data_IF_569484714132
#
_entry.id   IF_569484714132
#
_cell.length_a   1.000
_cell.length_b   1.000
_cell.length_c   1.000
_cell.angle_alpha   90.00
_cell.angle_beta   90.00
_cell.angle_gamma   90.00
#
_symmetry.space_group_name_H-M   'P 1'
#
loop_
_entity.id
_entity.type
_entity.pdbx_description
1 polymer ?
#
# COMPACT_ATOMS: atom_id res chain seq x y z
N UNK A 1 17.81 24.72 -42.49
CA UNK A 1 18.54 25.14 -41.48
C UNK A 1 18.74 26.55 -40.98
N UNK A 2 18.22 27.66 -40.14
CA UNK A 2 18.36 26.88 -38.38
C UNK A 2 17.08 27.67 -37.26
N UNK A 3 16.26 27.42 -36.73
CA UNK A 3 15.55 27.92 -35.68
C UNK A 3 14.98 26.52 -34.82
N UNK A 4 16.04 25.96 -34.27
CA UNK A 4 15.39 25.39 -33.46
C UNK A 4 16.24 25.35 -32.12
N UNK A 5 16.44 26.47 -31.56
CA UNK A 5 16.61 26.44 -30.24
C UNK A 5 16.33 28.02 -29.36
N UNK A 6 15.44 27.38 -29.03
CA UNK A 6 14.66 27.99 -27.80
C UNK A 6 12.86 26.94 -27.39
N UNK A 7 13.23 26.17 -26.14
CA UNK A 7 12.20 25.77 -25.70
C UNK A 7 12.61 24.22 -25.40
N UNK A 8 13.64 25.22 -24.45
CA UNK A 8 13.99 23.65 -23.03
C UNK A 8 14.36 25.03 -21.65
N UNK A 9 13.38 25.71 -21.16
CA UNK A 9 13.36 26.45 -20.28
C UNK A 9 12.60 25.35 -19.10
N UNK A 10 14.05 24.84 -18.59
CA UNK A 10 13.59 23.44 -17.24
C UNK A 10 13.44 24.76 -16.35
N UNK A 11 12.25 24.80 -15.65
CA UNK A 11 12.21 25.24 -14.66
C UNK A 11 12.92 24.65 -13.39
N UNK A 12 14.10 25.23 -13.54
CA UNK A 12 15.40 25.26 -12.15
C UNK A 12 14.60 25.73 -11.36
N UNK A 13 13.84 25.62 -10.56
CA UNK A 13 14.23 26.55 -9.28
C UNK A 13 15.61 26.45 -8.58
N UNK A 14 16.16 27.24 -8.62
CA UNK A 14 17.41 27.83 -8.08
C UNK A 14 17.25 27.85 -6.45
N UNK A 15 17.44 26.90 -6.03
CA UNK A 15 17.50 26.62 -4.66
C UNK A 15 18.63 27.18 -4.38
N UNK A 16 18.94 28.56 -3.68
CA UNK A 16 20.28 29.52 -3.16
C UNK A 16 20.50 28.28 -2.05
N UNK A 17 21.36 27.67 -2.55
CA UNK A 17 21.60 26.71 -1.11
C UNK A 17 22.61 27.68 -0.33
N UNK A 18 21.98 27.65 1.22
CA UNK A 18 23.26 28.70 2.02
C UNK A 18 24.75 27.87 2.04
N UNK A 19 25.90 28.85 1.63
CA UNK A 19 27.13 28.71 2.10
C UNK A 19 27.79 27.94 3.20
N UNK A 20 27.05 27.26 3.85
CA UNK A 20 27.26 26.62 5.22
C UNK A 20 27.11 25.26 5.59
N UNK A 21 26.51 24.83 4.31
CA UNK A 21 26.14 23.62 4.17
C UNK A 21 27.46 23.27 3.30
N UNK A 22 28.23 21.89 3.69
CA UNK A 22 29.26 21.14 3.37
C UNK A 22 28.95 20.17 2.11
N UNK A 23 28.10 20.93 0.92
CA UNK A 23 27.44 19.95 0.17
C UNK A 23 28.57 19.62 -1.28
N UNK A 24 29.11 18.54 -1.23
CA UNK A 24 29.85 18.04 -2.43
C UNK A 24 29.06 17.28 -3.60
N UNK A 25 28.76 17.53 -4.67
CA UNK A 25 28.87 17.00 -5.73
C UNK A 25 29.29 15.25 -5.75
N UNK A 26 28.55 14.01 -5.27
CA UNK A 26 29.31 12.97 -5.63
C UNK A 26 29.26 12.33 -7.28
N UNK A 27 29.99 12.41 -7.64
CA UNK A 27 30.41 11.91 -9.26
C UNK A 27 30.23 10.35 -8.85
N UNK A 28 30.39 9.90 -7.56
CA UNK A 28 30.53 8.61 -7.46
C UNK A 28 29.46 7.85 -6.72
N UNK A 29 28.59 8.54 -6.81
CA UNK A 29 27.29 7.75 -5.59
C UNK A 29 26.98 6.98 -6.30
N UNK A 30 26.89 6.14 -5.42
CA UNK A 30 25.96 4.12 -6.36
C UNK A 30 24.33 4.31 -7.06
N UNK A 31 24.69 3.93 -8.35
CA UNK A 31 23.04 4.48 -8.63
C UNK A 31 22.33 2.84 -7.75
N UNK A 32 20.96 3.23 -7.63
CA UNK A 32 20.03 3.11 -6.85
C UNK A 32 18.64 2.49 -7.63
N UNK A 33 18.57 1.45 -8.30
CA UNK A 33 17.46 1.00 -9.17
C UNK A 33 16.23 1.62 -7.92
N UNK A 34 15.00 1.73 -8.87
CA UNK A 34 13.73 2.40 -8.06
C UNK A 34 13.29 1.51 -8.89
N UNK A 35 11.65 1.35 -8.47
CA UNK A 35 10.17 0.57 -8.71
C UNK A 35 9.30 0.88 -9.60
N UNK A 36 10.09 2.43 -10.43
CA UNK A 36 9.25 2.87 -11.71
C UNK A 36 10.00 3.00 -12.77
N UNK A 37 9.13 2.70 -13.80
CA UNK A 37 9.16 2.71 -15.16
C UNK A 37 8.40 3.82 -15.96
N UNK A 38 9.80 4.08 -16.07
CA UNK A 38 8.95 4.78 -17.70
C UNK A 38 8.38 3.99 -18.63
N UNK A 39 7.03 4.52 -18.86
CA UNK A 39 6.71 4.31 -20.21
C UNK A 39 6.42 5.06 -21.46
N UNK A 40 7.02 4.29 -22.50
CA UNK A 40 7.14 5.20 -23.82
C UNK A 40 5.99 5.39 -25.03
N UNK A 41 4.72 4.37 -24.27
CA UNK A 41 3.58 4.29 -25.13
C UNK A 41 2.58 4.74 -24.78
N UNK A 42 1.28 5.18 -25.24
CA UNK A 42 0.19 5.51 -25.27
C UNK A 42 -0.27 4.39 -24.21
N UNK A 43 -1.09 4.60 -23.17
CA UNK A 43 -1.69 3.38 -22.20
C UNK A 43 -3.03 2.67 -22.76
N UNK A 44 -3.65 3.23 -24.16
CA UNK A 44 -3.99 2.47 -25.13
C UNK A 44 -3.72 0.80 -25.83
N UNK A 45 -2.36 1.58 -26.08
CA UNK A 45 -1.59 0.32 -26.97
C UNK A 45 -0.52 -0.29 -25.50
N UNK A 46 -0.36 0.20 -24.31
CA UNK A 46 -0.04 -0.68 -23.68
C UNK A 46 -1.01 -2.08 -22.97
N UNK A 47 -2.34 -1.14 -23.24
CA UNK A 47 -3.28 -2.26 -22.51
C UNK A 47 -3.54 -3.07 -23.75
N UNK A 48 -3.30 -2.59 -24.87
CA UNK A 48 -3.93 -3.74 -26.06
C UNK A 48 -2.52 -5.07 -26.02
N UNK A 49 -1.52 -4.37 -25.81
CA UNK A 49 -0.16 -5.60 -25.54
C UNK A 49 -0.11 -6.24 -24.74
N UNK A 50 -0.44 -5.98 -23.61
CA UNK A 50 -0.77 -6.70 -22.87
C UNK A 50 -1.48 -7.90 -22.43
N UNK A 51 -2.58 -7.21 -23.15
CA UNK A 51 -4.00 -8.54 -23.38
C UNK A 51 -3.70 -9.19 -24.23
N UNK A 52 -3.01 -8.82 -25.21
CA UNK A 52 -2.69 -10.03 -26.26
C UNK A 52 -1.56 -10.77 -26.03
N UNK A 53 -0.76 -11.23 -25.30
CA UNK A 53 0.02 -11.76 -24.23
C UNK A 53 -0.89 -13.23 -24.49
N UNK A 54 -0.11 -14.38 -24.37
CA UNK A 54 -0.62 -15.93 -24.70
C UNK A 54 -1.34 -16.05 -23.15
N UNK A 55 -1.84 -17.04 -23.37
CA UNK A 55 -2.25 -17.68 -22.07
C UNK A 55 -0.92 -18.35 -21.32
N UNK A 56 -0.87 -18.39 -20.24
CA UNK A 56 0.15 -19.15 -19.64
C UNK A 56 -0.60 -20.33 -18.83
N UNK A 57 -0.02 -21.79 -18.97
CA UNK A 57 -0.37 -22.83 -18.48
C UNK A 57 -2.09 -23.07 -18.76
N UNK A 58 -2.34 -22.74 -20.05
CA UNK A 58 -3.92 -22.69 -20.26
C UNK A 58 -4.85 -21.82 -19.41
N UNK A 59 -4.30 -21.06 -18.73
CA UNK A 59 -5.00 -19.86 -17.72
C UNK A 59 -4.50 -18.41 -18.85
N UNK A 60 -5.83 -17.90 -18.96
CA UNK A 60 -5.25 -16.47 -19.44
C UNK A 60 -6.66 -15.59 -18.43
N UNK A 61 -6.93 -14.32 -19.18
CA UNK A 61 -7.57 -13.16 -18.68
C UNK A 61 -8.83 -13.11 -19.20
N UNK A 62 -9.81 -12.96 -18.58
CA UNK A 62 -11.50 -12.74 -19.55
C UNK A 62 -12.08 -11.58 -18.53
N UNK A 63 -12.84 -11.03 -19.32
CA UNK A 63 -14.17 -10.48 -18.64
C UNK A 63 -15.48 -10.52 -18.49
N UNK A 64 -16.12 -10.22 -17.49
CA UNK A 64 -17.22 -10.26 -17.25
C UNK A 64 -18.01 -9.09 -17.15
N UNK A 65 -18.93 -8.99 -18.11
CA UNK A 65 -19.63 -7.37 -18.05
C UNK A 65 -21.64 -7.49 -17.68
N UNK A 66 -21.38 -6.57 -16.84
CA UNK A 66 -22.73 -6.37 -16.69
C UNK A 66 -23.99 -4.83 -16.07
N UNK A 67 -24.75 -4.75 -17.57
CA UNK A 67 -25.08 -3.37 -17.62
C UNK A 67 -26.55 -3.84 -16.60
N UNK A 68 -26.05 -2.64 -15.46
CA UNK A 68 -27.15 -2.51 -14.43
C UNK A 68 -27.29 -1.36 -13.77
N UNK A 69 -28.11 -0.74 -13.73
CA UNK A 69 -28.72 0.89 -13.99
C UNK A 69 -29.23 0.97 -12.28
N UNK A 70 -29.01 2.03 -11.44
CA UNK A 70 -28.79 2.34 -10.39
C UNK A 70 -30.01 2.25 -10.32
N UNK A 71 -31.01 1.48 -9.38
CA UNK A 71 -32.65 1.89 -9.19
C UNK A 71 -32.30 3.39 -7.94
N UNK A 72 -33.32 4.51 -7.95
CA UNK A 72 -33.58 5.53 -7.20
C UNK A 72 -33.81 5.14 -5.71
N UNK A 73 -34.33 4.07 -5.64
CA UNK A 73 -34.78 3.76 -4.25
C UNK A 73 -33.84 2.82 -3.01
N UNK A 74 -33.22 2.78 -3.61
CA UNK A 74 -31.73 1.87 -3.03
C UNK A 74 -31.03 2.78 -2.60
N UNK A 75 -29.88 2.46 -1.57
CA UNK A 75 -28.33 2.96 -1.33
C UNK A 75 -27.64 2.85 -2.27
N UNK A 76 -26.46 3.82 -2.34
CA UNK A 76 -25.54 2.94 -3.00
C UNK A 76 -24.53 1.98 -3.22
N UNK A 77 -24.33 1.76 -1.61
CA UNK A 77 -23.88 0.56 -0.95
C UNK A 77 -24.60 -0.92 -1.39
N UNK A 78 -26.09 -0.72 -0.83
CA UNK A 78 -26.81 -2.15 -1.23
C UNK A 78 -26.66 -2.28 -2.95
N UNK A 79 -26.99 -1.23 -3.82
CA UNK A 79 -26.77 -1.46 -5.30
C UNK A 79 -25.11 -2.25 -5.70
N UNK A 80 -24.64 -1.72 -4.83
CA UNK A 80 -22.63 -2.47 -5.46
C UNK A 80 -23.20 -3.39 -4.99
N UNK A 81 -23.07 -3.58 -3.66
CA UNK A 81 -23.41 -5.16 -2.95
C UNK A 81 -24.27 -6.16 -3.93
N UNK A 82 -25.32 -5.42 -4.76
CA UNK A 82 -26.57 -7.00 -5.21
C UNK A 82 -25.53 -6.41 -6.81
N UNK A 83 -24.55 -5.68 -7.51
CA UNK A 83 -23.70 -6.14 -8.37
C UNK A 83 -22.39 -7.10 -8.30
N UNK A 84 -21.40 -6.99 -7.02
CA UNK A 84 -20.79 -7.98 -7.02
C UNK A 84 -21.12 -9.26 -6.82
N UNK A 85 -22.44 -9.69 -5.70
CA UNK A 85 -22.95 -10.81 -5.95
C UNK A 85 -23.63 -11.45 -7.16
N UNK A 86 -24.14 -10.58 -7.96
CA UNK A 86 -24.32 -10.92 -9.73
C UNK A 86 -23.44 -11.50 -10.38
N UNK A 87 -21.98 -10.65 -10.32
CA UNK A 87 -20.93 -10.74 -10.80
C UNK A 87 -19.68 -12.43 -10.14
N UNK A 88 -20.39 -12.21 -8.80
CA UNK A 88 -19.83 -13.83 -8.43
C UNK A 88 -20.34 -15.00 -8.85
N UNK A 89 -21.80 -14.40 -9.06
CA UNK A 89 -22.75 -15.76 -9.33
C UNK A 89 -22.71 -16.07 -11.03
N UNK A 90 -22.37 -15.41 -11.61
CA UNK A 90 -22.08 -15.35 -13.17
C UNK A 90 -20.58 -16.19 -13.38
N UNK A 91 -19.18 -15.64 -12.39
CA UNK A 91 -18.17 -16.07 -12.55
C UNK A 91 -18.10 -17.70 -11.70
N UNK A 92 -19.06 -17.90 -10.84
CA UNK A 92 -19.03 -19.31 -10.54
C UNK A 92 -19.53 -20.18 -11.01
N UNK A 93 -20.15 -20.19 -11.99
CA UNK A 93 -21.44 -20.50 -12.91
C UNK A 93 -19.67 -20.48 -14.14
N UNK A 94 -19.50 -20.03 -14.35
CA UNK A 94 -18.22 -19.74 -15.58
C UNK A 94 -17.11 -20.30 -15.87
N UNK A 95 -17.00 -21.12 -14.52
CA UNK A 95 -15.45 -21.10 -13.56
C UNK A 95 -15.57 -22.52 -12.61
N UNK A 96 -17.22 -23.07 -12.97
CA UNK A 96 -17.71 -24.15 -12.04
C UNK A 96 -17.29 -24.03 -10.74
N UNK A 97 -17.70 -23.34 -10.01
CA UNK A 97 -16.96 -23.12 -8.62
C UNK A 97 -18.06 -23.36 -7.95
N UNK A 98 -18.21 -24.59 -6.78
CA UNK A 98 -19.60 -24.52 -5.70
C UNK A 98 -18.84 -23.25 -4.20
N UNK A 99 -18.22 -22.79 -4.67
CA UNK A 99 -17.92 -21.96 -3.15
C UNK A 99 -17.71 -20.07 -3.69
N UNK A 100 -18.17 -19.24 -3.89
CA UNK A 100 -18.04 -18.04 -4.48
C UNK A 100 -17.58 -17.05 -3.44
N UNK A 101 -17.17 -17.50 -2.19
CA UNK A 101 -16.80 -16.56 -1.21
C UNK A 101 -15.49 -16.60 -0.82
N UNK A 102 -15.00 -17.41 -1.66
CA UNK A 102 -13.34 -16.72 -2.16
C UNK A 102 -12.64 -16.36 -2.94
N UNK A 103 -13.80 -16.06 -3.91
CA UNK A 103 -13.75 -15.44 -5.29
C UNK A 103 -13.32 -14.43 -5.58
N UNK A 104 -12.56 -13.73 -6.25
CA UNK A 104 -11.92 -12.83 -6.13
C UNK A 104 -11.79 -12.08 -7.77
N UNK A 105 -12.17 -10.79 -8.18
CA UNK A 105 -11.72 -10.70 -9.56
C UNK A 105 -11.72 -9.00 -9.49
N UNK A 106 -10.97 -8.34 -10.29
CA UNK A 106 -11.07 -6.91 -10.38
C UNK A 106 -12.15 -6.09 -10.96
N UNK A 107 -12.62 -4.99 -10.53
CA UNK A 107 -13.71 -4.58 -10.70
C UNK A 107 -13.71 -2.85 -11.27
N UNK A 108 -14.74 -2.24 -12.32
CA UNK A 108 -14.60 -2.06 -12.63
C UNK A 108 -16.19 -1.42 -12.85
N UNK A 109 -15.95 0.16 -12.84
CA UNK A 109 -17.60 0.40 -13.07
C UNK A 109 -17.53 1.64 -13.74
N UNK A 110 -18.61 2.23 -14.38
CA UNK A 110 -18.83 3.40 -15.37
C UNK A 110 -20.39 3.76 -15.86
N UNK A 111 -20.48 4.24 -15.33
CA UNK A 111 -22.16 5.13 -15.11
C UNK A 111 -22.93 3.22 -15.00
N UNK A 112 -23.93 3.14 -15.69
CA UNK A 112 -24.54 1.73 -15.24
C UNK A 112 -23.53 0.44 -15.97
N UNK A 113 -22.45 0.62 -15.76
CA UNK A 113 -21.89 -0.70 -16.75
C UNK A 113 -20.86 -0.79 -15.89
N UNK A 114 -20.76 -2.21 -15.23
CA UNK A 114 -20.05 -3.41 -14.22
C UNK A 114 -19.19 -4.27 -14.89
N UNK A 115 -17.55 -3.92 -14.97
CA UNK A 115 -16.82 -5.09 -15.88
C UNK A 115 -16.16 -5.66 -14.60
N UNK A 116 -15.56 -7.09 -14.56
CA UNK A 116 -14.84 -8.14 -13.82
C UNK A 116 -13.78 -8.57 -14.59
N UNK A 117 -12.40 -8.41 -14.63
CA UNK A 117 -11.11 -9.01 -15.25
C UNK A 117 -11.28 -10.20 -14.32
N UNK A 118 -10.93 -11.04 -14.56
CA UNK A 118 -10.59 -12.56 -14.09
C UNK A 118 -9.55 -13.36 -14.86
N UNK A 119 -9.59 -14.56 -14.31
CA UNK A 119 -7.81 -15.90 -14.55
C UNK A 119 -9.35 -17.24 -15.41
N UNK A 120 -9.16 -17.61 -16.15
CA UNK A 120 -10.15 -18.49 -16.72
C UNK A 120 -9.36 -19.37 -17.81
N UNK A 121 -9.48 -20.38 -17.65
CA UNK A 121 -8.77 -21.42 -18.45
C UNK A 121 -9.22 -21.52 -20.11
N UNK A 122 -10.55 -20.81 -19.95
CA UNK A 122 -11.36 -20.78 -21.64
C UNK A 122 -11.46 -19.48 -21.80
N UNK A 123 -10.34 -18.99 -21.83
CA UNK A 123 -10.14 -17.03 -22.09
C UNK A 123 -10.30 -16.69 -23.10
N UNK A 124 -11.80 -15.92 -24.07
CA UNK A 124 -12.05 -15.66 -24.97
C UNK A 124 -11.14 -14.75 -25.97
N UNK A 125 -11.31 -14.89 -27.02
CA UNK A 125 -9.94 -14.02 -27.78
C UNK A 125 -10.20 -12.72 -28.00
N UNK A 126 -8.67 -11.93 -27.48
CA UNK A 126 -8.87 -10.61 -27.49
C UNK A 126 -10.15 -9.32 -28.05
N UNK A 127 -9.75 -9.62 -29.24
CA UNK A 127 -10.71 -9.35 -30.74
C UNK A 127 -11.95 -9.06 -30.28
N UNK A 128 -12.57 -10.34 -29.52
CA UNK A 128 -14.28 -10.74 -29.02
C UNK A 128 -14.56 -9.47 -27.54
N UNK A 129 -13.63 -9.16 -27.23
CA UNK A 129 -14.27 -8.15 -25.98
C UNK A 129 -13.59 -7.07 -25.32
N UNK A 130 -12.06 -7.30 -25.76
CA UNK A 130 -11.41 -6.16 -24.90
C UNK A 130 -11.54 -4.73 -26.33
N UNK A 131 -11.72 -4.80 -27.40
CA UNK A 131 -12.24 -3.68 -28.58
C UNK A 131 -13.55 -3.36 -27.60
N UNK A 132 -14.55 -3.70 -27.17
CA UNK A 132 -15.60 -3.21 -26.47
C UNK A 132 -14.89 -2.22 -25.34
N UNK A 133 -14.36 -2.59 -24.59
CA UNK A 133 -13.66 -2.32 -23.56
C UNK A 133 -13.03 -1.15 -23.41
N UNK A 134 -12.21 -0.84 -24.21
CA UNK A 134 -11.54 0.16 -25.09
C UNK A 134 -12.35 0.94 -25.64
N UNK A 135 -13.41 0.73 -26.28
CA UNK A 135 -14.56 1.69 -26.84
C UNK A 135 -15.28 2.31 -25.72
N UNK A 136 -15.69 1.71 -24.51
CA UNK A 136 -16.42 1.71 -23.36
C UNK A 136 -16.08 3.39 -22.88
N UNK A 137 -15.18 3.70 -22.51
CA UNK A 137 -14.43 4.61 -22.13
C UNK A 137 -14.14 4.09 -21.14
N UNK A 138 -13.79 3.09 -20.13
CA UNK A 138 -13.11 3.05 -18.96
C UNK A 138 -11.41 3.75 -18.81
N UNK A 139 -11.47 3.75 -17.58
CA UNK A 139 -10.28 4.29 -17.24
C UNK A 139 -9.28 3.05 -17.77
N UNK A 140 -8.47 3.24 -18.81
CA UNK A 140 -7.53 2.37 -18.79
C UNK A 140 -6.21 2.43 -18.48
N UNK A 141 -5.82 3.60 -17.75
CA UNK A 141 -4.59 3.36 -16.84
C UNK A 141 -4.85 2.15 -15.38
N UNK A 142 -6.27 2.38 -15.53
CA UNK A 142 -6.34 1.28 -14.31
C UNK A 142 -6.64 -0.03 -14.87
N UNK A 143 -7.59 -0.12 -15.90
CA UNK A 143 -7.49 -1.82 -16.47
C UNK A 143 -5.75 -2.02 -17.06
N UNK A 144 -5.29 -1.37 -17.09
CA UNK A 144 -3.90 -1.77 -17.62
C UNK A 144 -2.58 -2.10 -16.26
N UNK A 145 -3.14 -1.47 -15.44
CA UNK A 145 -2.74 -1.74 -14.10
C UNK A 145 -2.85 -2.79 -13.37
N UNK A 146 -4.70 -3.12 -13.78
CA UNK A 146 -4.72 -4.28 -12.51
C UNK A 146 -4.34 -5.82 -14.29
N UNK A 147 -4.50 -5.31 -15.33
CA UNK A 147 -3.99 -6.28 -16.35
C UNK A 147 -2.63 -7.18 -16.37
N UNK A 148 -1.52 -6.11 -15.78
CA UNK A 148 -0.07 -6.58 -15.54
C UNK A 148 -0.08 -6.89 -14.69
N UNK A 149 -0.91 -6.81 -13.19
CA UNK A 149 -1.21 -7.58 -11.91
C UNK A 149 -1.66 -8.71 -12.39
N UNK A 150 -2.26 -9.27 -12.74
CA UNK A 150 -3.08 -10.42 -13.18
C UNK A 150 -2.05 -11.18 -14.00
N UNK A 151 -1.25 -10.77 -15.01
CA UNK A 151 0.02 -11.83 -15.74
C UNK A 151 1.58 -11.65 -14.70
N UNK A 152 1.50 -10.83 -13.80
CA UNK A 152 2.32 -11.44 -12.76
C UNK A 152 1.69 -12.09 -11.52
N UNK A 153 0.59 -12.30 -11.53
CA UNK A 153 0.13 -13.62 -10.85
C UNK A 153 0.08 -14.82 -11.64
N UNK A 154 -0.26 -14.80 -13.02
CA UNK A 154 0.06 -16.26 -13.66
C UNK A 154 1.20 -16.56 -13.95
N UNK A 155 1.95 -15.73 -13.99
CA UNK A 155 3.60 -16.39 -14.18
C UNK A 155 3.74 -17.04 -12.21
N UNK A 156 3.28 -16.07 -11.41
CA UNK A 156 3.46 -16.97 -10.04
C UNK A 156 2.68 -18.49 -10.20
N UNK A 157 1.63 -18.33 -10.26
CA UNK A 157 0.97 -19.74 -10.33
C UNK A 157 1.47 -20.74 -11.62
N UNK A 158 1.53 -20.59 -12.21
CA UNK A 158 2.52 -21.10 -13.34
C UNK A 158 3.50 -21.77 -12.68
N UNK A 159 4.56 -20.96 -12.20
CA UNK A 159 5.50 -21.52 -11.49
C UNK A 159 5.35 -22.43 -10.16
N UNK A 160 3.69 -22.34 -9.66
CA UNK A 160 3.49 -22.98 -8.24
C UNK A 160 2.80 -24.03 -9.15
N UNK A 161 2.14 -23.94 -9.93
CA UNK A 161 1.51 -25.22 -10.64
C UNK A 161 2.41 -26.53 -11.15
N UNK A 162 4.06 -26.04 -11.41
CA UNK A 162 4.67 -27.14 -11.67
C UNK A 162 4.92 -28.28 -10.48
N UNK A 163 4.71 -27.67 -9.21
CA UNK A 163 4.60 -28.90 -8.08
C UNK A 163 3.49 -28.89 -7.16
N UNK A 164 2.50 -27.78 -7.16
CA UNK A 164 1.19 -28.25 -6.67
C UNK A 164 -0.32 -28.40 -8.06
N UNK A 165 -0.86 -29.00 -7.57
CA UNK A 165 -2.21 -28.98 -8.44
C UNK A 165 -3.16 -28.20 -7.97
N UNK A 166 -3.23 -26.87 -8.58
CA UNK A 166 -3.85 -25.61 -8.50
C UNK A 166 -5.23 -25.84 -9.35
N UNK A 167 -6.32 -25.56 -8.25
CA UNK A 167 -7.70 -25.65 -8.18
C UNK A 167 -8.46 -23.90 -9.35
N UNK A 168 -9.32 -24.51 -10.24
CA UNK A 168 -9.80 -22.82 -10.48
C UNK A 168 -9.86 -21.79 -9.89
N UNK A 169 -10.57 -22.34 -8.13
CA UNK A 169 -10.56 -21.30 -7.35
C UNK A 169 -9.11 -20.48 -7.24
N UNK A 170 -8.20 -21.15 -7.16
CA UNK A 170 -6.36 -20.68 -6.72
C UNK A 170 -6.23 -19.58 -7.88
N UNK A 171 -6.36 -19.51 -8.80
CA UNK A 171 -6.42 -18.37 -9.78
C UNK A 171 -6.78 -16.85 -9.53
N UNK A 172 -8.08 -17.53 -9.00
CA UNK A 172 -9.29 -16.21 -8.68
C UNK A 172 -9.30 -16.30 -7.01
N UNK A 173 -8.11 -16.04 -6.47
CA UNK A 173 -8.36 -16.35 -5.23
C UNK A 173 -6.98 -14.86 -4.72
N UNK A 174 -7.15 -14.58 -3.49
CA UNK A 174 -6.02 -13.90 -2.49
C UNK A 174 -4.63 -14.46 -3.00
N UNK A 175 -3.02 -13.60 -3.69
CA UNK A 175 -2.16 -14.79 -3.64
C UNK A 175 -1.24 -13.65 -3.05
N UNK A 176 -0.18 -14.49 -1.64
CA UNK A 176 0.56 -13.80 -0.74
C UNK A 176 1.97 -14.42 -1.43
N UNK A 177 3.18 -13.93 -1.79
CA UNK A 177 4.44 -14.37 -2.11
C UNK A 177 5.31 -13.95 -1.03
N UNK A 178 7.22 -14.83 -1.31
CA UNK A 178 7.52 -14.50 -0.47
C UNK A 178 7.57 -15.56 0.89
N UNK A 179 6.43 -15.87 0.91
CA UNK A 179 5.88 -16.89 2.98
C UNK A 179 6.98 -16.91 3.82
N UNK A 180 6.95 -16.90 4.62
CA UNK A 180 8.37 -17.34 5.71
C UNK A 180 7.65 -17.99 6.81
N UNK A 181 7.62 -18.62 7.61
CA UNK A 181 6.98 -19.27 9.35
C UNK A 181 8.39 -18.08 9.86
N UNK A 182 7.81 -17.64 10.76
CA UNK A 182 8.93 -17.02 12.13
C UNK A 182 9.43 -17.84 12.66
N UNK A 183 9.05 -19.08 13.07
CA UNK A 183 9.44 -19.78 13.89
C UNK A 183 9.22 -21.19 13.48
N UNK A 184 9.68 -22.37 13.89
CA UNK A 184 9.75 -23.78 13.38
C UNK A 184 8.35 -24.27 14.55
N UNK A 185 8.61 -23.87 15.71
CA UNK A 185 7.67 -24.02 16.91
C UNK A 185 6.23 -23.17 16.69
N UNK A 186 5.25 -23.91 16.70
CA UNK A 186 4.31 -23.13 17.25
C UNK A 186 4.29 -22.18 18.54
N UNK A 187 3.09 -21.51 18.64
CA UNK A 187 2.96 -20.70 19.72
C UNK A 187 1.69 -21.30 20.73
N UNK A 188 1.83 -21.02 22.07
CA UNK A 188 0.86 -21.60 22.98
C UNK A 188 -0.13 -22.24 22.58
N UNK A 189 -1.09 -21.84 21.31
CA UNK A 189 -2.26 -22.35 20.93
C UNK A 189 -2.18 -23.25 19.70
N UNK A 190 -1.10 -23.63 19.65
CA UNK A 190 -0.64 -24.47 18.83
C UNK A 190 -0.48 -23.98 17.27
N UNK A 191 -0.45 -22.90 17.18
CA UNK A 191 -0.61 -22.05 16.06
C UNK A 191 0.84 -21.40 15.00
N UNK A 192 0.89 -20.88 14.11
CA UNK A 192 2.35 -20.37 13.55
C UNK A 192 1.68 -19.42 13.14
N UNK A 193 3.36 -18.01 12.87
CA UNK A 193 2.79 -17.13 12.38
C UNK A 193 3.65 -17.27 11.16
N UNK A 194 3.22 -16.56 9.56
CA UNK A 194 3.78 -16.43 8.24
C UNK A 194 3.58 -15.03 7.96
N UNK A 195 4.91 -14.50 8.31
CA UNK A 195 5.06 -13.40 7.04
C UNK A 195 4.99 -13.42 5.61
N UNK A 196 4.46 -12.78 4.97
CA UNK A 196 4.32 -12.77 3.74
C UNK A 196 4.21 -11.65 3.26
N UNK A 197 4.30 -11.18 1.47
CA UNK A 197 3.85 -10.05 0.79
C UNK A 197 3.25 -10.25 -0.21
N UNK A 198 1.56 -8.76 -0.25
CA UNK A 198 0.89 -8.73 -1.08
C UNK A 198 1.40 -7.61 -2.20
N UNK A 199 1.80 -7.91 -3.46
CA UNK A 199 2.20 -6.83 -4.21
C UNK A 199 0.60 -6.18 -4.59
N UNK A 200 0.59 -5.02 -5.15
CA UNK A 200 -0.11 -3.74 -5.58
C UNK A 200 0.63 -3.06 -6.93
N UNK A 201 0.54 -2.71 -8.03
CA UNK A 201 1.01 -2.36 -9.39
C UNK A 201 0.14 -1.01 -9.17
N UNK A 202 0.79 0.20 -9.89
CA UNK A 202 0.30 1.15 -10.12
C UNK A 202 1.04 1.71 -11.49
N UNK A 203 -0.12 2.35 -12.47
CA UNK A 203 0.21 2.74 -13.49
C UNK A 203 -0.78 4.26 -13.68
N UNK A 204 0.30 5.14 -12.71
CA UNK A 204 -0.17 6.65 -13.24
C UNK A 204 0.11 7.08 -14.44
N UNK A 205 -1.08 8.67 -14.69
CA UNK A 205 -1.27 9.41 -15.53
C UNK A 205 0.16 9.98 -16.68
N UNK A 206 1.17 9.87 -15.70
CA UNK A 206 2.46 10.30 -16.14
C UNK A 206 3.35 9.32 -17.18
N UNK A 207 2.30 8.26 -17.36
CA UNK A 207 3.10 7.35 -18.29
C UNK A 207 4.10 6.60 -17.46
N UNK A 208 4.20 6.43 -16.11
CA UNK A 208 5.23 5.71 -15.46
C UNK A 208 4.30 4.29 -14.88
N UNK A 209 4.62 3.22 -14.84
CA UNK A 209 4.70 1.92 -13.60
C UNK A 209 5.30 1.63 -12.89
N UNK A 210 5.01 1.72 -11.35
CA UNK A 210 5.31 1.21 -10.03
C UNK A 210 4.31 0.41 -9.64
N UNK A 211 5.51 -0.15 -8.45
CA UNK A 211 4.30 -1.81 -7.55
C UNK A 211 4.74 -1.19 -6.22
N UNK A 212 4.29 -2.11 -5.30
CA UNK A 212 4.18 -1.55 -3.83
C UNK A 212 4.20 -3.15 -3.04
N UNK A 213 5.08 -3.60 -1.94
CA UNK A 213 5.13 -4.65 -1.59
C UNK A 213 4.34 -4.71 -0.31
N UNK A 214 3.56 -4.84 0.27
CA UNK A 214 3.00 -4.95 1.63
C UNK A 214 3.34 -6.44 2.33
N UNK A 215 3.90 -5.75 3.57
CA UNK A 215 3.90 -6.72 4.59
C UNK A 215 2.42 -7.19 4.82
N UNK A 216 2.31 -8.57 5.58
CA UNK A 216 1.24 -9.31 5.64
C UNK A 216 1.50 -10.58 6.61
N UNK A 217 0.89 -10.30 7.73
CA UNK A 217 1.39 -11.85 8.96
C UNK A 217 0.36 -12.56 9.30
N UNK A 218 -0.04 -13.68 8.78
CA UNK A 218 -1.08 -14.23 9.26
C UNK A 218 -0.60 -15.42 10.51
N UNK A 219 -1.93 -15.73 11.08
CA UNK A 219 -1.76 -16.67 11.90
C UNK A 219 -2.44 -17.89 11.43
N UNK A 220 -1.49 -19.55 11.07
CA UNK A 220 -2.38 -20.47 10.89
C UNK A 220 -1.71 -21.84 11.36
N UNK A 221 -2.14 -22.72 11.00
CA UNK A 221 -2.16 -24.48 11.71
C UNK A 221 -0.82 -24.53 10.71
N UNK A 222 -0.16 -25.81 11.53
CA UNK A 222 1.04 -26.22 10.93
C UNK A 222 0.93 -26.74 9.73
N UNK A 223 -0.12 -26.92 9.01
CA UNK A 223 0.01 -27.53 7.45
C UNK A 223 0.00 -26.55 6.23
N UNK A 224 -0.05 -25.07 6.75
CA UNK A 224 -0.64 -23.71 6.30
C UNK A 224 0.94 -23.29 5.88
N UNK A 225 2.11 -23.92 5.74
CA UNK A 225 3.41 -23.58 5.63
C UNK A 225 3.40 -22.87 3.85
N UNK A 226 2.86 -22.79 3.59
CA UNK A 226 2.84 -22.48 1.90
C UNK A 226 3.52 -23.08 0.48
N UNK A 227 3.38 -23.14 -0.73
CA UNK A 227 3.71 -23.43 -1.17
C UNK A 227 4.89 -23.09 -1.81
N UNK A 228 6.07 -24.39 -1.82
CA UNK A 228 7.69 -23.70 -1.99
C UNK A 228 8.39 -23.94 -3.43
N UNK A 229 8.27 -23.01 -4.19
CA UNK A 229 8.64 -22.83 -5.82
C UNK A 229 9.88 -22.32 -5.89
N UNK A 230 10.41 -22.10 -7.12
CA UNK A 230 11.48 -21.51 -7.51
C UNK A 230 11.83 -20.38 -7.20
N UNK A 231 10.68 -19.35 -7.57
CA UNK A 231 10.41 -17.81 -7.63
C UNK A 231 10.18 -17.52 -5.60
N UNK A 232 10.57 -18.61 -5.03
CA UNK A 232 10.05 -18.47 -3.33
C UNK A 232 9.09 -18.96 -2.85
N UNK A 233 8.50 -18.73 -1.56
CA UNK A 233 7.03 -19.26 -1.31
C UNK A 233 5.64 -18.47 -1.53
N UNK A 234 4.82 -19.52 -1.87
CA UNK A 234 3.52 -19.21 -2.81
C UNK A 234 2.69 -19.10 -1.44
N UNK A 235 1.88 -18.51 -0.76
CA UNK A 235 0.34 -18.61 -0.34
C UNK A 235 -0.56 -17.90 -0.82
N UNK A 236 -1.86 -18.93 -0.95
CA UNK A 236 -3.21 -19.02 -1.67
C UNK A 236 -3.81 -19.10 -1.37
N UNK A 237 -4.96 -17.99 -0.91
CA UNK A 237 -5.83 -18.38 0.32
C UNK A 237 -7.67 -19.30 -0.60
N UNK A 238 -7.37 -20.63 -1.02
CA UNK A 238 -8.74 -21.08 -2.00
C UNK A 238 -8.85 -22.30 -1.56
N UNK A 239 -9.00 -22.57 0.18
CA UNK A 239 -9.76 -23.51 0.81
C UNK A 239 -9.01 -24.86 0.78
N UNK A 240 -8.09 -24.96 -0.33
CA UNK A 240 -7.27 -26.18 -0.34
C UNK A 240 -5.97 -25.98 0.47
N UNK A 241 -5.28 -25.14 -0.22
CA UNK A 241 -3.87 -24.97 0.50
C UNK A 241 -3.72 -24.47 1.14
N UNK A 242 -4.58 -23.40 2.01
CA UNK A 242 -4.28 -22.79 3.71
C UNK A 242 -5.81 -22.37 4.14
N UNK A 243 -6.36 -22.95 5.63
CA UNK A 243 -6.82 -22.37 6.09
C UNK A 243 -6.41 -21.38 6.72
N UNK A 244 -6.09 -19.85 6.11
CA UNK A 244 -5.66 -19.21 6.98
C UNK A 244 -6.73 -18.70 8.01
N UNK A 245 -6.30 -19.09 9.23
CA UNK A 245 -7.06 -18.27 10.83
C UNK A 245 -7.41 -17.03 10.88
N UNK A 246 -6.65 -15.97 10.54
CA UNK A 246 -6.57 -14.45 10.40
C UNK A 246 -5.34 -13.80 10.17
N UNK A 247 -5.64 -12.53 9.16
CA UNK A 247 -4.36 -11.55 9.13
C UNK A 247 -4.48 -10.75 10.47
N UNK A 248 -3.10 -11.08 11.03
CA UNK A 248 -2.79 -10.10 11.98
C UNK A 248 -1.94 -8.94 11.77
N UNK A 249 -1.87 -7.93 12.62
CA UNK A 249 -1.15 -6.48 12.49
C UNK A 249 0.69 -7.12 12.06
N UNK A 250 0.96 -6.86 10.83
CA UNK A 250 2.47 -6.92 10.75
C UNK A 250 3.28 -6.37 11.25
N UNK A 251 2.76 -4.76 11.46
CA UNK A 251 3.41 -4.02 12.41
C UNK A 251 3.46 -4.49 13.92
N UNK A 252 2.92 -5.19 14.38
CA UNK A 252 3.20 -5.66 16.15
C UNK A 252 3.53 -7.16 15.95
N UNK A 253 3.23 -8.47 15.02
CA UNK A 253 3.74 -9.40 14.65
C UNK A 253 4.75 -9.90 13.51
N UNK A 254 4.55 -8.91 12.79
CA UNK A 254 5.19 -9.23 11.42
C UNK A 254 6.93 -9.23 11.98
N UNK A 255 7.80 -10.34 11.56
CA UNK A 255 9.31 -10.03 11.78
C UNK A 255 9.88 -10.06 10.15
N UNK A 256 9.40 -9.90 8.71
CA UNK A 256 9.52 -9.61 7.84
C UNK A 256 11.02 -8.61 7.84
N UNK A 257 12.21 -9.29 7.79
CA UNK A 257 13.38 -8.32 7.74
C UNK A 257 13.39 -7.54 6.22
N UNK A 258 13.71 -6.17 6.04
CA UNK A 258 13.71 -5.38 4.81
C UNK A 258 14.77 -6.06 3.75
N UNK A 259 15.84 -5.97 4.56
CA UNK A 259 17.43 -6.58 3.88
C UNK A 259 17.73 -7.12 5.01
N UNK A 260 18.41 -8.69 4.56
CA UNK A 260 19.46 -10.18 5.15
C UNK A 260 20.54 -9.43 5.02
N UNK A 261 21.66 -9.25 5.69
CA UNK A 261 23.31 -8.97 5.89
C UNK A 261 23.88 -10.43 6.20
N UNK A 262 25.12 -10.71 5.70
CA UNK A 262 25.64 -11.82 6.73
C UNK A 262 25.48 -13.27 6.10
N UNK A 263 25.69 -14.13 7.21
CA UNK A 263 25.58 -15.84 6.83
C UNK A 263 23.87 -16.10 6.84
N UNK A 264 23.26 -14.91 6.33
CA UNK A 264 22.07 -15.35 5.89
C UNK A 264 21.55 -15.64 4.30
N UNK A 265 20.83 -16.40 4.15
CA UNK A 265 20.32 -16.47 2.75
C UNK A 265 19.94 -15.30 2.30
N UNK A 266 20.17 -14.58 1.74
CA UNK A 266 19.40 -13.31 0.67
C UNK A 266 17.68 -13.17 0.70
N UNK A 267 16.91 -14.57 0.04
CA UNK A 267 15.93 -14.95 -0.09
C UNK A 267 14.78 -15.16 1.64
N UNK A 268 13.87 -14.29 1.19
CA UNK A 268 13.04 -13.98 2.18
C UNK A 268 12.98 -13.21 2.84
N UNK A 269 13.83 -12.15 2.66
CA UNK A 269 13.80 -10.46 2.69
C UNK A 269 12.76 -9.70 1.73
N UNK A 270 12.51 -8.46 1.96
CA UNK A 270 11.46 -7.48 1.21
C UNK A 270 12.33 -7.29 0.13
N UNK A 271 13.69 -6.76 0.23
CA UNK A 271 14.26 -6.38 -0.86
C UNK A 271 14.36 -7.43 -1.99
N UNK A 272 14.75 -8.46 -1.78
CA UNK A 272 14.71 -9.62 -2.78
C UNK A 272 13.17 -9.96 -3.57
N UNK A 273 12.23 -9.88 -2.74
CA UNK A 273 10.80 -9.87 -3.27
C UNK A 273 10.74 -8.42 -3.94
N UNK A 274 11.26 -7.10 -3.70
CA UNK A 274 11.46 -6.08 -4.44
C UNK A 274 11.74 -6.57 -6.00
N UNK A 275 13.70 -6.68 -5.74
CA UNK A 275 13.70 -7.06 -6.77
C UNK A 275 13.43 -7.97 -7.81
N UNK A 276 12.69 -9.29 -7.63
CA UNK A 276 12.00 -10.58 -8.24
C UNK A 276 10.63 -9.36 -8.93
N UNK A 277 9.85 -9.38 -8.22
CA UNK A 277 8.73 -8.63 -8.96
C UNK A 277 9.45 -7.03 -9.53
N UNK A 278 10.21 -6.53 -9.60
CA UNK A 278 11.16 -5.65 -10.60
C UNK A 278 11.06 -6.11 -12.11
N UNK A 279 12.16 -7.94 -11.69
CA UNK A 279 12.23 -8.37 -12.94
C UNK A 279 11.34 -9.21 -13.61
N UNK A 280 10.29 -9.57 -13.03
CA UNK A 280 8.79 -10.13 -13.70
C UNK A 280 7.97 -9.07 -14.75
N UNK A 281 7.69 -7.63 -13.74
CA UNK A 281 6.97 -6.59 -14.64
C UNK A 281 8.21 -6.53 -15.75
N UNK A 282 9.11 -6.44 -15.80
CA UNK A 282 10.27 -6.43 -16.84
C UNK A 282 9.96 -6.93 -17.98
N UNK A 283 10.44 -8.27 -17.60
CA UNK A 283 9.66 -9.60 -18.42
C UNK A 283 8.06 -9.04 -18.96
N UNK A 284 7.15 -9.10 -18.43
CA UNK A 284 5.98 -8.82 -18.64
C UNK A 284 5.76 -7.47 -20.19
N UNK A 285 6.61 -6.43 -19.81
CA UNK A 285 6.83 -5.37 -20.37
C UNK A 285 7.64 -5.50 -21.95
N UNK A 286 8.60 -6.25 -21.90
CA UNK A 286 9.51 -6.91 -22.91
C UNK A 286 8.90 -8.03 -23.70
N UNK A 287 8.09 -9.16 -23.07
CA UNK A 287 7.39 -9.91 -23.44
C UNK A 287 6.60 -9.10 -24.38
N UNK A 288 5.59 -8.28 -23.79
CA UNK A 288 4.67 -7.78 -24.88
C UNK A 288 4.82 -6.34 -25.82
N UNK A 289 6.51 -6.65 -26.34
CA UNK A 289 7.02 -5.48 -26.62
C UNK A 289 6.61 -3.78 -26.58
N UNK A 290 6.36 -3.79 -25.24
CA UNK A 290 6.51 -2.56 -25.07
C UNK A 290 7.56 -1.94 -24.46
N UNK A 291 8.16 -0.39 -25.33
CA UNK A 291 9.09 0.18 -24.77
C UNK A 291 8.75 0.66 -23.30
N UNK A 292 10.40 0.72 -22.66
CA UNK A 292 9.77 1.46 -20.82
C UNK A 292 11.12 1.42 -20.87
N UNK A 293 11.60 2.26 -19.57
CA UNK A 293 12.54 2.88 -19.48
C UNK A 293 12.77 2.30 -17.60
N UNK A 294 13.39 1.37 -17.16
CA UNK A 294 13.73 1.69 -15.61
C UNK A 294 14.10 2.71 -15.06
N UNK A 295 13.80 3.58 -14.17
CA UNK A 295 14.31 4.21 -13.72
C UNK A 295 15.11 4.45 -12.24
N UNK A 296 16.52 4.83 -12.36
CA UNK A 296 17.39 4.49 -11.59
C UNK A 296 17.67 6.04 -11.16
N UNK A 297 17.86 5.65 -9.81
CA UNK A 297 18.21 7.20 -8.57
C UNK A 297 19.78 7.24 -8.67
N UNK A 298 20.67 8.53 -8.67
CA UNK A 298 21.52 8.46 -8.47
C UNK A 298 21.76 9.55 -7.34
N UNK A 299 22.12 9.69 -6.02
CA UNK A 299 22.65 11.21 -5.26
C UNK A 299 23.62 11.95 -6.34
N UNK A 300 23.00 13.03 -6.51
CA UNK A 300 24.09 14.46 -7.27
C UNK A 300 25.01 14.49 -6.37
N UNK A 301 24.57 14.66 -4.96
CA UNK A 301 25.11 15.20 -4.00
C UNK A 301 25.15 14.39 -2.48
N UNK A 302 26.26 14.39 -1.79
CA UNK A 302 26.24 13.79 -0.75
C UNK A 302 27.03 15.01 0.17
N UNK A 303 26.12 14.72 1.49
CA UNK A 303 26.23 15.27 2.90
C UNK A 303 27.31 14.76 3.85
N UNK A 304 28.70 14.84 3.95
CA UNK A 304 29.57 14.43 4.99
C UNK A 304 29.36 14.51 6.31
N UNK A 305 28.76 15.75 6.79
CA UNK A 305 28.19 15.66 8.37
C UNK A 305 26.94 16.10 8.23
N UNK A 306 26.42 15.26 9.29
CA UNK A 306 24.82 16.30 9.86
C UNK A 306 24.60 17.31 9.93
N UNK A 307 23.73 17.67 9.17
CA UNK A 307 23.12 19.12 9.57
C UNK A 307 23.02 18.99 11.04
N UNK A 308 23.45 19.79 11.52
CA UNK A 308 23.40 20.06 13.00
C UNK A 308 23.04 21.61 12.39
N UNK A 309 21.69 21.82 12.84
CA UNK A 309 20.89 23.43 12.94
C UNK A 309 21.60 23.79 13.41
N UNK A 310 22.00 25.21 13.85
CA UNK A 310 22.72 25.48 14.81
C UNK A 310 21.49 26.35 15.88
N UNK A 311 20.22 26.36 15.37
CA UNK A 311 19.22 26.37 15.89
C UNK A 311 18.61 25.66 16.77
N UNK A 312 19.06 25.43 18.06
CA UNK A 312 18.19 24.49 19.03
C UNK A 312 16.82 25.60 19.47
N UNK A 313 17.32 26.87 19.20
CA UNK A 313 16.25 27.71 19.49
C UNK A 313 14.97 28.13 18.71
N UNK A 314 13.79 26.76 18.81
CA UNK A 314 12.74 27.80 18.40
C UNK A 314 12.04 28.56 18.05
N UNK A 315 11.84 28.84 16.39
CA UNK A 315 11.75 30.19 15.82
C UNK A 315 10.40 30.45 16.38
N UNK A 316 9.45 30.17 17.21
CA UNK A 316 8.60 30.33 18.47
C UNK A 316 9.20 30.10 19.64
N UNK A 317 8.32 30.52 20.50
CA UNK A 317 8.63 30.26 21.73
C UNK A 317 7.87 28.97 22.40
N UNK A 318 8.06 27.77 23.28
CA UNK A 318 7.97 26.89 23.36
C UNK A 318 7.06 27.21 24.72
N UNK A 319 5.70 26.88 24.56
CA UNK A 319 4.63 27.15 25.87
C UNK A 319 4.22 25.21 26.47
N UNK A 320 4.39 24.71 27.54
CA UNK A 320 4.00 23.55 28.15
C UNK A 320 2.52 24.03 28.63
N UNK A 321 1.71 23.01 27.82
CA UNK A 321 0.38 23.31 28.33
C UNK A 321 0.24 21.73 29.34
N UNK A 322 -0.32 21.91 30.69
CA UNK A 322 -0.50 21.19 31.84
C UNK A 322 -2.06 21.14 31.83
N UNK A 323 -2.18 19.55 31.65
CA UNK A 323 -3.42 19.10 31.10
C UNK A 323 -3.23 17.73 31.65
N UNK A 324 -2.24 17.47 32.80
CA UNK A 324 -2.48 16.57 33.80
C UNK A 324 -3.73 16.24 34.80
N UNK A 325 -4.82 15.65 34.69
CA UNK A 325 -5.61 15.63 35.39
C UNK A 325 -5.36 15.10 36.93
N UNK A 326 -4.53 15.62 37.88
CA UNK A 326 -4.55 15.63 39.69
C UNK A 326 -4.32 14.00 40.08
N UNK A 327 -3.97 13.16 39.93
CA UNK A 327 -3.66 12.09 40.34
C UNK A 327 -2.12 11.68 41.43
N UNK A 328 -1.08 12.85 41.37
CA UNK A 328 0.01 12.61 41.90
C UNK A 328 -0.16 13.60 43.09
N UNK A 329 1.31 13.01 43.73
CA UNK A 329 1.79 14.17 44.68
C UNK A 329 2.02 15.93 44.31
N UNK A 330 1.55 16.79 44.27
CA UNK A 330 1.70 17.99 44.21
C UNK A 330 2.99 18.51 44.12
N UNK A 331 4.00 17.94 44.87
CA UNK A 331 5.42 18.37 44.91
C UNK A 331 6.24 17.88 43.89
N UNK A 332 5.85 16.68 43.84
CA UNK A 332 6.27 15.27 42.41
C UNK A 332 5.83 16.33 41.50
N UNK A 333 5.08 16.38 41.10
CA UNK A 333 4.07 17.02 39.97
C UNK A 333 4.80 18.14 39.92
N UNK A 334 5.21 19.27 40.16
CA UNK A 334 5.72 20.78 40.07
C UNK A 334 6.81 20.51 39.71
N UNK A 335 7.74 19.60 40.47
CA UNK A 335 8.95 19.02 39.86
C UNK A 335 9.66 18.75 38.76
N UNK A 336 8.58 17.71 37.72
CA UNK A 336 8.83 17.32 36.86
C UNK A 336 8.27 18.35 35.67
N UNK A 337 7.28 19.25 36.03
CA UNK A 337 7.04 20.80 35.28
C UNK A 337 8.16 21.27 34.84
N UNK A 338 8.57 21.66 36.17
CA UNK A 338 9.77 22.52 36.31
C UNK A 338 11.34 21.85 35.41
N UNK A 339 11.50 20.60 36.01
CA UNK A 339 12.30 19.67 34.71
C UNK A 339 11.96 19.95 33.32
N UNK A 340 11.31 19.51 32.88
CA UNK A 340 10.27 19.54 31.31
C UNK A 340 11.03 20.75 31.19
N UNK A 341 10.19 22.04 31.96
CA UNK A 341 10.41 23.47 31.50
C UNK A 341 12.40 24.03 30.77
N UNK A 342 13.13 22.98 31.98
CA UNK A 342 14.30 23.39 31.46
C UNK A 342 14.71 22.60 30.45
N UNK A 343 14.79 21.53 30.43
CA UNK A 343 14.95 20.80 29.57
C UNK A 343 14.66 20.98 27.83
N UNK A 344 13.27 21.87 28.02
CA UNK A 344 12.78 21.95 26.75
C UNK A 344 13.15 23.39 26.29
N UNK A 345 13.80 24.02 27.32
CA UNK A 345 13.94 25.72 26.98
C UNK A 345 12.62 26.40 26.83
N UNK A 346 11.22 25.92 27.25
CA UNK A 346 9.98 26.54 27.27
C UNK A 346 9.86 27.75 28.27
N UNK A 347 9.20 28.85 27.18
CA UNK A 347 9.13 30.11 27.75
C UNK A 347 8.05 29.92 29.26
N UNK A 348 7.03 29.10 28.90
CA UNK A 348 6.24 29.22 30.41
C UNK A 348 5.88 28.03 30.17
N UNK A 349 5.15 27.25 31.49
CA UNK A 349 3.83 25.85 31.66
C UNK A 349 2.59 26.93 31.89
N UNK A 350 1.68 26.44 31.49
CA UNK A 350 0.45 27.22 31.66
C UNK A 350 -0.56 25.63 31.87
N UNK A 351 -1.78 26.12 32.49
CA UNK A 351 -2.89 25.33 32.63
C UNK A 351 -3.67 24.76 30.98
N UNK A 352 -4.45 24.07 31.30
CA UNK A 352 -5.00 23.49 29.94
C UNK A 352 -6.70 25.03 29.87
N UNK A 353 -6.20 25.44 28.57
CA UNK A 353 -7.19 26.55 28.07
C UNK A 353 -7.66 26.27 26.58
N UNK A 354 -9.00 26.82 25.99
CA UNK A 354 -9.32 26.27 25.31
C UNK A 354 -8.60 26.87 24.05
N UNK A 355 -8.84 26.11 22.94
CA UNK A 355 -7.74 26.37 21.16
C UNK A 355 -7.63 27.88 20.99
N UNK A 356 -9.32 28.95 21.24
CA UNK A 356 -9.28 30.05 21.11
C UNK A 356 -8.59 30.69 21.46
N UNK A 357 -7.60 30.89 22.59
CA UNK A 357 -6.57 30.96 23.59
C UNK A 357 -5.52 31.07 22.81
N UNK A 358 -5.19 30.19 21.90
CA UNK A 358 -4.22 29.84 21.82
C UNK A 358 -2.99 31.09 20.73
N UNK A 359 -1.81 31.37 21.23
CA UNK A 359 -1.49 32.35 20.35
C UNK A 359 -0.77 31.52 19.50
N UNK A 360 -1.11 32.04 17.87
CA UNK A 360 -0.65 31.45 16.76
C UNK A 360 0.94 31.45 16.51
N UNK A 361 1.35 32.03 17.34
CA UNK A 361 2.99 32.66 17.24
C UNK A 361 3.77 31.87 18.36
N UNK A 362 3.14 31.21 18.96
CA UNK A 362 4.04 30.06 20.02
C UNK A 362 3.53 28.46 19.50
N UNK A 363 4.76 27.54 19.86
CA UNK A 363 4.66 26.24 19.57
C UNK A 363 4.36 25.87 21.00
N UNK A 364 3.14 24.77 20.62
CA UNK A 364 2.35 24.20 21.68
C UNK A 364 2.57 22.74 22.21
N UNK A 365 3.22 22.07 23.41
CA UNK A 365 3.47 21.09 23.58
C UNK A 365 2.45 20.72 25.09
N UNK A 366 1.41 20.03 24.54
CA UNK A 366 0.73 19.48 25.86
C UNK A 366 0.63 18.19 26.50
N UNK A 367 0.65 18.41 27.66
CA UNK A 367 1.00 16.90 28.86
C UNK A 367 -0.58 16.68 28.92
N UNK A 368 -1.03 15.47 28.74
CA UNK A 368 -2.07 14.74 28.71
C UNK A 368 -1.70 13.63 29.78
N UNK A 369 -2.60 12.85 30.71
CA UNK A 369 -2.55 11.51 31.68
C UNK A 369 -2.69 10.45 30.08
N UNK A 370 -1.76 9.65 29.90
CA UNK A 370 -2.13 8.98 29.83
C UNK A 370 -3.11 7.50 29.77
N UNK A 371 -3.92 7.31 28.59
CA UNK A 371 -5.03 6.66 28.65
C UNK A 371 -4.85 4.97 28.22
N UNK A 372 -5.04 4.44 29.37
CA UNK A 372 -4.46 2.63 29.33
C UNK A 372 -5.62 1.88 27.86
N UNK A 373 -6.40 2.67 27.53
CA UNK A 373 -7.27 2.07 26.21
C UNK A 373 -6.51 3.49 24.99
N UNK A 374 -6.00 2.12 24.05
CA UNK A 374 -5.76 2.49 22.48
C UNK A 374 -4.36 3.71 22.53
N UNK A 375 -3.97 3.95 23.60
CA UNK A 375 -2.77 4.66 23.22
C UNK A 375 -3.18 6.41 22.88
N UNK A 376 -4.38 7.05 22.78
CA UNK A 376 -4.76 8.07 22.68
C UNK A 376 -4.85 9.06 23.55
N UNK A 377 -4.30 10.23 23.50
CA UNK A 377 -3.81 11.05 24.71
C UNK A 377 -5.04 12.65 24.51
N UNK A 378 -6.05 12.07 22.83
CA UNK A 378 -6.87 13.42 22.90
C UNK A 378 -8.31 13.35 23.19
N UNK A 379 -9.30 13.73 23.70
CA UNK A 379 -10.40 13.83 23.48
C UNK A 379 -10.89 14.91 23.46
N UNK A 380 -12.07 14.72 22.26
CA UNK A 380 -13.60 15.68 22.42
C UNK A 380 -14.90 15.31 22.87
N UNK A 381 -15.15 16.49 23.75
CA UNK A 381 -16.81 16.19 24.01
C UNK A 381 -17.76 16.78 23.39
N UNK A 382 -17.91 15.17 22.25
CA UNK A 382 -19.01 15.74 21.25
C UNK A 382 -20.58 15.29 21.62
N UNK A 383 -21.50 16.49 21.64
CA UNK A 383 -22.98 16.09 21.87
C UNK A 383 -23.65 15.99 20.43
N UNK A 384 -24.22 14.58 20.49
CA UNK A 384 -24.73 13.93 19.82
C UNK A 384 -26.17 14.93 19.47
N UNK A 385 -26.89 14.46 18.41
CA UNK A 385 -28.05 14.74 17.78
C UNK A 385 -29.42 14.67 18.59
N UNK A 386 -29.06 13.89 19.76
CA UNK A 386 -30.23 13.38 20.69
C UNK A 386 -29.48 14.61 22.17
N UNK A 387 -28.91 15.03 22.13
CA UNK A 387 -28.44 15.77 23.08
C UNK A 387 -27.23 15.33 24.07
N UNK A 388 -26.88 14.43 24.10
CA UNK A 388 -26.12 13.74 24.76
C UNK A 388 -24.65 13.47 24.74
N UNK A 389 -23.64 13.91 25.83
CA UNK A 389 -22.32 14.43 26.03
C UNK A 389 -21.60 13.14 25.43
N UNK A 390 -20.78 12.99 24.56
CA UNK A 390 -19.98 11.65 24.03
C UNK A 390 -18.77 12.17 24.43
N UNK A 391 -17.88 11.03 24.80
CA UNK A 391 -16.04 11.31 24.66
C UNK A 391 -15.76 10.45 23.44
N UNK A 392 -15.24 11.13 22.26
CA UNK A 392 -14.54 10.61 21.25
C UNK A 392 -13.08 10.82 21.92
N UNK A 393 -12.40 10.09 21.93
CA UNK A 393 -11.10 9.84 21.80
C UNK A 393 -10.42 9.37 20.29
N UNK A 394 -9.13 10.60 20.18
CA UNK A 394 -8.20 10.49 18.82
C UNK A 394 -7.19 10.34 18.63
N UNK A 395 -6.35 9.81 17.67
CA UNK A 395 -5.04 9.51 17.84
C UNK A 395 -4.37 10.44 17.46
N UNK A 396 -4.44 11.40 16.96
CA UNK A 396 -3.75 12.79 16.62
C UNK A 396 -4.68 14.19 16.68
N UNK A 397 -4.21 15.57 16.77
CA UNK A 397 -5.31 16.39 16.53
C UNK A 397 -5.48 16.84 15.61
N UNK A 398 -5.10 16.30 14.65
CA UNK A 398 -5.61 16.57 13.09
C UNK A 398 -7.05 16.17 13.16
N UNK A 399 -7.08 15.02 13.36
CA UNK A 399 -8.22 14.10 13.71
C UNK A 399 -9.75 14.81 14.66
N UNK A 400 -8.78 15.51 15.58
CA UNK A 400 -9.68 15.69 16.80
C UNK A 400 -10.83 17.56 16.22
N UNK A 401 -9.74 17.82 14.76
CA UNK A 401 -9.84 19.28 14.48
C UNK A 401 -10.79 19.07 13.92
N UNK A 402 -11.10 18.44 12.91
CA UNK A 402 -12.09 18.07 11.59
C UNK A 402 -13.30 17.88 12.25
N UNK A 403 -13.20 17.29 13.34
CA UNK A 403 -14.71 17.01 13.87
C UNK A 403 -14.91 18.27 14.80
N UNK A 404 -14.32 19.12 15.26
CA UNK A 404 -14.40 20.25 15.99
C UNK A 404 -14.83 21.88 15.10
N UNK A 405 -15.07 21.67 13.88
CA UNK A 405 -15.36 22.46 13.06
C UNK A 405 -16.76 21.78 12.30
#
# INVERSE_FOLDING_TARGET
MSEIMELNQTRNAVITMSSKWDIHPSPYAPLARTQLFDIAEQVESVLEKVLKLPSSDGWGIDVAYIRKPKPLEISYDEYISGVHRDIKKLLSEKLHLDAPKKLRYHSFSLKDYHLALFLTPNPRPYSQWATEIIKLGFDHYRIAQEVIALRLKLILLKNAAQYFSLSPISYNSDLYFSASLQSDKPNKNNEYYIDALKFSIFYSKHNDVTFELKAVCFRAQAEASGISTELGRLLINDNKNIDLIEIVNAKQFGNLPYMRFANKPYSGCQNHAENLIQKLITEILASANIAFTPRVFQASHRQLEFLETPHTALHRPLIIIDNLKNNEDEETHQNYLHYLQQELNAESVVDAQDIIHLNKDKNYLVLNSSQQKNGSSITIEIIDDDGKVRNNSFNTTWQALDLAK
#
